data_IF_507757825775
#
_entry.id   IF_507757825775
#
_cell.length_a   1.000
_cell.length_b   1.000
_cell.length_c   1.000
_cell.angle_alpha   90.00
_cell.angle_beta   90.00
_cell.angle_gamma   90.00
#
_symmetry.space_group_name_H-M   'P 1'
#
loop_
_entity.id
_entity.type
_entity.pdbx_description
1 polymer ?
#
# COMPACT_ATOMS: atom_id res chain seq x y z
N UNK A 1 -17.51 -9.15 12.15
CA UNK A 1 -17.12 -9.00 10.76
C UNK A 1 -16.21 -8.14 10.51
N UNK A 2 -15.69 -7.39 11.33
CA UNK A 2 -14.88 -6.01 11.27
C UNK A 2 -13.44 -6.82 10.32
N UNK A 3 -12.99 -7.62 11.26
CA UNK A 3 -11.78 -8.19 10.69
C UNK A 3 -11.31 -8.06 9.54
N UNK A 4 -12.10 -8.55 8.37
CA UNK A 4 -12.44 -9.24 7.10
C UNK A 4 -11.54 -7.71 6.63
N UNK A 5 -11.92 -6.65 6.69
CA UNK A 5 -12.15 -5.41 6.12
C UNK A 5 -10.61 -5.14 5.96
N UNK A 6 -10.03 -5.75 7.11
CA UNK A 6 -8.47 -5.69 7.51
C UNK A 6 -7.82 -6.40 6.33
N UNK A 7 -8.29 -7.16 5.94
CA UNK A 7 -7.39 -8.48 5.08
C UNK A 7 -6.74 -7.44 3.81
N UNK A 8 -7.68 -6.75 3.42
CA UNK A 8 -6.50 -6.23 1.93
C UNK A 8 -4.89 -5.59 1.96
N UNK A 9 -5.16 -4.97 3.02
CA UNK A 9 -3.99 -4.17 3.66
C UNK A 9 -2.96 -4.84 3.87
N UNK A 10 -3.38 -5.85 5.00
CA UNK A 10 -2.36 -6.78 6.19
C UNK A 10 -2.09 -7.85 5.21
N UNK A 11 -2.31 -8.10 3.88
CA UNK A 11 -2.19 -9.39 3.33
C UNK A 11 -0.97 -8.64 2.71
N UNK A 12 -0.88 -7.46 1.87
CA UNK A 12 0.16 -7.02 1.23
C UNK A 12 1.68 -6.77 2.33
N UNK A 13 0.86 -6.27 3.33
CA UNK A 13 2.54 -5.80 4.55
C UNK A 13 2.98 -7.39 5.15
N UNK A 14 2.16 -8.25 5.13
CA UNK A 14 2.65 -9.79 5.93
C UNK A 14 3.59 -10.40 4.51
N UNK A 15 2.85 -9.97 2.85
CA UNK A 15 3.84 -10.66 1.85
C UNK A 15 5.13 -9.56 2.06
N UNK A 16 5.19 -8.47 2.28
CA UNK A 16 6.03 -7.15 2.45
C UNK A 16 7.04 -8.03 3.69
N UNK A 17 6.52 -8.13 4.56
CA UNK A 17 7.63 -8.86 5.81
C UNK A 17 8.00 -10.09 5.26
N UNK A 18 7.75 -11.25 4.92
CA UNK A 18 8.38 -12.37 4.71
C UNK A 18 9.30 -12.27 3.30
N UNK A 19 8.63 -11.64 2.62
CA UNK A 19 9.91 -10.77 1.45
C UNK A 19 10.96 -10.47 1.76
N UNK A 20 11.36 -9.94 2.70
CA UNK A 20 12.26 -9.13 3.24
C UNK A 20 13.24 -9.69 3.56
N UNK A 21 13.59 -10.68 4.67
CA UNK A 21 14.36 -11.40 4.92
C UNK A 21 15.01 -12.59 3.51
N UNK A 22 13.92 -12.97 2.49
CA UNK A 22 13.86 -13.80 1.67
C UNK A 22 14.94 -13.40 0.42
N UNK A 23 15.12 -11.87 0.32
CA UNK A 23 15.66 -11.22 -0.37
C UNK A 23 17.04 -11.52 -1.27
N UNK A 24 17.85 -12.54 -0.53
CA UNK A 24 18.97 -13.46 -0.97
C UNK A 24 18.35 -14.15 -2.38
N UNK A 25 17.17 -14.74 -2.64
CA UNK A 25 16.46 -15.95 -3.23
C UNK A 25 15.64 -15.28 -3.96
N UNK A 26 15.93 -14.71 -5.12
CA UNK A 26 14.97 -14.26 -6.74
C UNK A 26 13.43 -14.70 -6.84
N UNK A 27 13.75 -16.31 -6.73
CA UNK A 27 12.57 -17.09 -7.29
C UNK A 27 11.92 -17.46 -6.24
N UNK A 28 12.42 -17.16 -5.07
CA UNK A 28 11.40 -17.12 -3.94
C UNK A 28 10.53 -15.99 -3.49
N UNK A 29 11.40 -14.94 -3.44
CA UNK A 29 10.10 -13.58 -3.43
C UNK A 29 9.69 -13.51 -4.85
N UNK A 30 10.12 -13.08 -5.56
CA UNK A 30 9.46 -13.56 -6.92
C UNK A 30 7.70 -14.07 -6.23
N UNK A 31 7.86 -15.92 -6.47
CA UNK A 31 6.95 -16.85 -5.74
C UNK A 31 6.04 -15.94 -4.60
N UNK A 32 6.77 -15.86 -3.53
CA UNK A 32 5.99 -14.92 -2.43
C UNK A 32 4.92 -13.79 -2.67
N UNK A 33 5.68 -13.25 -3.64
CA UNK A 33 5.16 -11.58 -4.16
C UNK A 33 4.28 -12.16 -4.69
N UNK A 34 3.54 -13.00 -6.11
CA UNK A 34 2.93 -13.45 -6.80
C UNK A 34 1.65 -13.74 -5.95
N UNK A 35 2.05 -15.01 -5.42
CA UNK A 35 1.16 -15.43 -4.36
C UNK A 35 0.47 -14.39 -3.49
N UNK A 36 0.88 -13.48 -2.72
CA UNK A 36 0.82 -12.08 -2.02
C UNK A 36 -0.45 -11.68 -2.87
N UNK A 37 0.06 -11.49 -4.14
CA UNK A 37 -1.23 -10.98 -4.78
C UNK A 37 -2.44 -11.56 -5.43
N UNK A 38 -2.42 -12.44 -5.52
CA UNK A 38 -3.21 -13.73 -5.55
C UNK A 38 -4.47 -14.06 -4.50
N UNK A 39 -4.19 -13.78 -3.20
CA UNK A 39 -3.91 -14.12 -2.39
C UNK A 39 -5.35 -12.82 -2.01
N UNK A 40 -4.44 -11.44 -2.06
CA UNK A 40 -5.31 -10.02 -2.02
C UNK A 40 -6.13 -10.48 -3.22
N UNK A 41 -6.07 -10.70 -4.45
CA UNK A 41 -7.20 -10.63 -5.59
C UNK A 41 -8.43 -11.00 -5.34
N UNK A 42 -8.20 -12.46 -4.45
CA UNK A 42 -9.64 -13.42 -3.68
C UNK A 42 -9.77 -12.80 -2.93
N UNK A 43 -9.29 -12.10 -1.91
CA UNK A 43 -9.98 -11.44 -0.99
C UNK A 43 -10.63 -10.02 -1.61
N UNK A 44 -10.01 -9.80 -2.42
CA UNK A 44 -10.78 -8.66 -2.67
C UNK A 44 -12.02 -9.00 -3.52
N UNK A 45 -11.73 -10.02 -4.52
CA UNK A 45 -12.98 -10.33 -5.00
C UNK A 45 -14.20 -10.94 -4.01
N UNK A 46 -13.99 -11.55 -3.05
CA UNK A 46 -14.83 -11.97 -1.81
C UNK A 46 -15.54 -10.87 -1.33
N UNK A 47 -14.75 -9.46 -1.15
CA UNK A 47 -15.40 -8.22 -0.50
C UNK A 47 -16.36 -7.92 -1.28
N UNK A 48 -15.75 -8.06 -2.49
CA UNK A 48 -16.88 -7.40 -3.53
C UNK A 48 -18.10 -7.98 -3.87
N UNK A 49 -18.59 -9.50 -3.72
CA UNK A 49 -19.39 -10.10 -3.45
C UNK A 49 -20.48 -9.99 -2.53
N UNK A 50 -19.74 -9.55 -1.29
CA UNK A 50 -20.17 -9.70 0.46
C UNK A 50 -20.74 -8.17 0.36
N UNK A 51 -20.03 -6.76 -0.45
CA UNK A 51 -20.66 -5.79 -0.51
C UNK A 51 -22.09 -5.51 -1.34
N UNK A 52 -21.96 -6.28 -2.45
CA UNK A 52 -22.82 -6.30 -3.48
C UNK A 52 -24.06 -7.33 -2.85
N UNK A 53 -24.23 -8.37 -2.44
CA UNK A 53 -25.45 -9.39 -1.60
C UNK A 53 -25.96 -8.06 -0.19
N UNK A 54 -25.13 -8.19 0.79
CA UNK A 54 -25.28 -7.35 1.89
C UNK A 54 -24.88 -5.61 2.13
N UNK A 55 -25.40 -5.21 1.33
CA UNK A 55 -24.72 -3.59 0.84
C UNK A 55 -23.09 -3.30 1.81
N UNK A 56 -23.42 -2.38 1.94
CA UNK A 56 -22.13 -1.32 2.10
C UNK A 56 -21.28 -1.88 3.70
N UNK A 57 -20.22 -2.89 3.92
CA UNK A 57 -20.09 -2.74 5.41
C UNK A 57 -19.11 -1.76 6.49
N UNK A 58 -19.33 -1.42 7.32
CA UNK A 58 -18.67 -0.53 8.31
C UNK A 58 -18.28 -1.57 9.30
N UNK A 59 -17.27 -1.45 10.09
CA UNK A 59 -16.39 -1.87 10.78
C UNK A 59 -15.81 -0.80 11.90
N UNK A 60 -15.78 -0.71 13.09
CA UNK A 60 -14.79 -0.30 14.02
C UNK A 60 -13.58 -1.00 14.32
N UNK A 61 -12.15 -0.93 14.12
CA UNK A 61 -11.42 -1.27 14.48
C UNK A 61 -10.77 -0.87 15.72
N UNK A 62 -10.75 -2.21 16.85
CA UNK A 62 -11.29 -1.74 18.35
C UNK A 62 -12.48 -1.70 19.19
N UNK A 63 -12.28 -1.59 20.67
CA UNK A 63 -13.77 -1.48 21.03
C UNK A 63 -13.95 0.02 21.67
N UNK A 64 -13.33 0.84 20.79
CA UNK A 64 -13.62 2.62 21.04
C UNK A 64 -15.17 2.44 20.67
N UNK A 65 -15.59 3.55 21.22
CA UNK A 65 -17.10 3.66 20.88
C UNK A 65 -16.26 5.04 19.62
N UNK A 66 -17.45 4.97 18.73
CA UNK A 66 -17.50 6.73 18.06
C UNK A 66 -17.55 7.27 18.40
N UNK A 67 -16.37 8.65 18.81
CA UNK A 67 -15.86 9.28 17.43
C UNK A 67 -14.25 8.96 17.42
N UNK A 68 -13.50 8.48 18.51
CA UNK A 68 -12.21 7.80 18.35
C UNK A 68 -11.70 6.37 17.61
N UNK A 69 -12.15 5.89 17.38
CA UNK A 69 -12.01 4.53 17.05
C UNK A 69 -11.86 4.15 15.40
N UNK A 70 -10.86 3.97 14.75
CA UNK A 70 -10.60 3.58 13.09
C UNK A 70 -11.60 2.89 12.56
N UNK A 71 -12.34 3.75 11.84
CA UNK A 71 -13.35 3.13 11.18
C UNK A 71 -13.10 2.74 9.32
N UNK A 72 -12.95 1.71 9.41
CA UNK A 72 -13.31 0.64 8.15
C UNK A 72 -14.49 0.50 7.50
N UNK A 73 -14.49 1.12 5.88
CA UNK A 73 -15.97 0.85 5.69
C UNK A 73 -15.71 1.04 4.05
N UNK A 74 -16.23 -0.80 3.61
CA UNK A 74 -15.87 -1.03 2.12
C UNK A 74 -17.45 -0.47 1.93
N UNK A 75 -17.46 -0.41 0.25
CA UNK A 75 -18.43 0.45 -0.37
C UNK A 75 -18.55 -0.25 -1.46
N UNK A 76 -19.22 0.29 -2.56
CA UNK A 76 -19.66 -0.62 -3.80
C UNK A 76 -17.94 0.28 -4.71
N UNK A 77 -17.88 1.23 -4.34
CA UNK A 77 -16.72 1.84 -5.07
C UNK A 77 -15.13 1.27 -4.66
N UNK A 78 -15.17 1.62 -3.23
CA UNK A 78 -13.63 0.99 -2.48
C UNK A 78 -13.66 -0.22 -2.99
N UNK A 79 -14.45 -1.45 -2.86
CA UNK A 79 -14.60 -2.63 -3.34
C UNK A 79 -14.11 -2.72 -4.87
N UNK A 80 -14.34 -2.12 -5.73
CA UNK A 80 -13.55 -2.09 -7.37
C UNK A 80 -12.68 -1.28 -7.21
N UNK A 81 -12.31 -0.08 -6.38
CA UNK A 81 -11.21 0.03 -6.54
C UNK A 81 -9.81 -0.75 -6.20
N UNK A 82 -10.37 -1.71 -4.80
CA UNK A 82 -9.69 -2.48 -3.91
C UNK A 82 -9.18 -3.78 -5.45
N UNK A 83 -10.45 -4.08 -5.98
CA UNK A 83 -10.39 -5.47 -7.33
C UNK A 83 -9.30 -4.78 -8.58
N UNK A 84 -9.39 -3.62 -8.80
CA UNK A 84 -8.41 -3.02 -9.70
C UNK A 84 -6.95 -3.43 -9.63
N UNK A 85 -6.70 -2.69 -8.49
CA UNK A 85 -5.52 -2.33 -7.72
C UNK A 85 -4.67 -3.80 -7.66
N UNK A 86 -5.50 -4.60 -6.95
CA UNK A 86 -5.35 -6.38 -6.77
C UNK A 86 -5.25 -6.95 -8.51
N UNK A 87 -5.85 -6.52 -9.30
CA UNK A 87 -5.27 -7.02 -10.86
C UNK A 87 -4.19 -6.55 -11.17
N UNK A 88 -3.91 -5.32 -11.16
CA UNK A 88 -2.70 -4.12 -11.40
C UNK A 88 -1.47 -4.61 -11.14
N UNK A 89 -1.64 -4.97 -9.30
CA UNK A 89 -0.65 -5.49 -8.20
C UNK A 89 -0.57 -6.52 -8.95
N UNK A 90 -0.87 -7.91 -9.21
CA UNK A 90 -1.00 -9.07 -9.90
C UNK A 90 -0.46 -8.80 -10.93
N UNK A 91 -0.74 -8.34 -12.16
CA UNK A 91 0.04 -8.00 -13.61
C UNK A 91 1.61 -7.10 -13.43
N UNK A 92 2.16 -6.46 -12.51
CA UNK A 92 2.87 -5.80 -12.03
C UNK A 92 3.85 -6.83 -11.77
N UNK A 93 3.72 -8.00 -10.58
CA UNK A 93 4.42 -8.64 -10.04
C UNK A 93 4.91 -9.90 -11.15
N UNK A 94 3.96 -10.10 -12.21
CA UNK A 94 4.20 -11.27 -13.14
C UNK A 94 5.22 -10.63 -14.18
N UNK A 95 5.07 -9.50 -14.33
CA UNK A 95 6.02 -8.76 -15.14
C UNK A 95 7.22 -8.53 -14.64
N UNK A 96 7.14 -8.28 -13.10
CA UNK A 96 8.49 -7.96 -12.97
C UNK A 96 9.37 -9.29 -12.45
N UNK A 97 9.50 -10.55 -12.83
CA UNK A 97 9.61 -11.88 -13.28
C UNK A 97 10.90 -11.53 -14.01
N UNK A 98 10.39 -11.01 -15.20
CA UNK A 98 11.56 -10.84 -16.65
C UNK A 98 12.15 -9.63 -16.67
N UNK A 99 11.78 -8.63 -16.09
CA UNK A 99 12.33 -7.25 -15.82
C UNK A 99 13.44 -7.16 -15.15
N UNK A 100 13.12 -7.39 -13.83
CA UNK A 100 14.12 -7.11 -12.67
C UNK A 100 15.12 -7.94 -12.86
N UNK A 101 16.26 -7.27 -12.91
CA UNK A 101 17.84 -7.40 -12.15
C UNK A 101 18.23 -8.05 -11.20
N UNK A 102 18.71 -9.43 -10.62
CA UNK A 102 19.21 -9.37 -9.49
C UNK A 102 19.73 -8.84 -8.25
N UNK A 103 20.17 -7.60 -8.81
CA UNK A 103 20.69 -6.78 -7.87
C UNK A 103 19.12 -5.73 -7.04
N UNK A 104 18.42 -5.72 -8.24
CA UNK A 104 16.93 -4.77 -7.71
C UNK A 104 16.21 -5.99 -6.18
N UNK A 105 16.33 -7.15 -6.85
CA UNK A 105 15.96 -7.79 -5.78
C UNK A 105 16.23 -7.80 -4.57
N UNK A 106 17.29 -8.41 -4.91
CA UNK A 106 18.55 -8.28 -3.46
C UNK A 106 18.58 -6.69 -2.52
N UNK A 107 18.12 -5.53 -3.18
CA UNK A 107 17.91 -4.24 -2.44
C UNK A 107 16.48 -4.54 -2.12
N UNK A 108 15.36 -5.13 -2.18
CA UNK A 108 14.11 -5.41 -1.95
C UNK A 108 12.96 -5.01 -2.48
N UNK A 109 13.39 -4.79 -4.08
CA UNK A 109 11.81 -4.38 -4.27
C UNK A 109 10.71 -5.09 -4.26
N UNK A 110 10.66 -6.43 -4.19
CA UNK A 110 9.10 -7.01 -3.90
C UNK A 110 8.80 -6.50 -2.75
N UNK A 111 9.41 -6.26 -1.51
CA UNK A 111 8.86 -6.28 0.20
C UNK A 111 8.48 -4.36 -0.27
N UNK A 112 9.10 -3.56 -0.95
CA UNK A 112 8.35 -1.80 -0.80
C UNK A 112 7.48 -2.37 -2.19
N UNK A 113 7.18 -3.25 -3.32
CA UNK A 113 6.36 -3.20 -3.93
C UNK A 113 4.98 -3.49 -2.95
N UNK A 114 4.80 -4.81 -2.48
CA UNK A 114 3.82 -5.24 -1.84
C UNK A 114 3.58 -3.90 -0.33
N UNK A 115 4.61 -3.18 0.03
CA UNK A 115 4.45 -1.89 0.81
C UNK A 115 3.56 -0.92 0.25
N UNK A 116 3.73 -0.87 -0.65
CA UNK A 116 2.89 0.50 -2.22
C UNK A 116 1.34 -0.56 -2.23
N UNK A 117 1.92 -1.44 -2.41
CA UNK A 117 0.27 -1.96 -2.16
C UNK A 117 -0.85 -2.23 -1.69
N UNK A 118 -0.17 -2.42 -0.47
CA UNK A 118 -0.85 -2.24 1.24
C UNK A 118 -0.99 -0.51 1.78
N UNK A 119 -0.62 0.12 1.04
CA UNK A 119 -1.10 1.92 0.80
C UNK A 119 -2.09 2.22 0.23
N UNK A 120 -2.57 1.43 -0.72
CA UNK A 120 -3.56 1.70 -2.16
C UNK A 120 -4.70 0.90 -1.39
N UNK A 121 -4.08 -0.32 -0.99
CA UNK A 121 -5.80 -1.15 -0.56
C UNK A 121 -6.34 -0.56 1.05
N UNK A 122 -5.00 0.23 1.82
CA UNK A 122 -5.40 0.82 3.07
C UNK A 122 -6.40 2.07 2.81
N UNK A 123 -5.91 3.23 1.52
CA UNK A 123 -6.17 4.40 1.31
C UNK A 123 -7.79 4.30 1.17
N UNK A 124 -8.28 3.33 0.15
CA UNK A 124 -9.22 2.86 -0.25
C UNK A 124 -11.10 2.51 0.83
N UNK A 125 -10.26 1.42 1.54
CA UNK A 125 -11.19 1.07 2.97
C UNK A 125 -11.40 1.90 4.34
N UNK A 126 -10.45 2.95 4.12
CA UNK A 126 -10.71 3.61 5.55
C UNK A 126 -11.87 4.64 5.34
N UNK A 127 -12.85 5.02 6.49
CA UNK A 127 -13.53 5.92 6.48
C UNK A 127 -13.26 6.83 7.12
N UNK A 128 -12.05 7.56 7.52
CA UNK A 128 -11.31 8.47 8.23
C UNK A 128 -10.38 9.31 7.44
N UNK A 129 -10.49 10.83 7.73
CA UNK A 129 -9.21 11.57 7.04
C UNK A 129 -8.01 11.02 7.85
N UNK A 130 -8.24 11.04 8.71
CA UNK A 130 -6.66 10.46 9.90
C UNK A 130 -6.19 9.52 8.95
N UNK A 131 -6.86 7.90 8.63
CA UNK A 131 -6.37 6.81 8.46
C UNK A 131 -6.08 7.25 6.99
N UNK A 132 -6.99 7.77 6.26
CA UNK A 132 -6.54 7.88 4.74
C UNK A 132 -4.63 9.04 5.00
N UNK A 133 -4.81 9.87 5.59
CA UNK A 133 -3.17 10.73 5.41
C UNK A 133 -2.19 9.86 5.97
N UNK A 134 -2.53 8.65 6.91
CA UNK A 134 -1.49 8.05 7.31
C UNK A 134 -1.16 6.78 6.01
N UNK A 135 -2.76 6.47 5.62
CA UNK A 135 -2.13 5.20 4.22
C UNK A 135 -1.19 5.63 2.97
N UNK A 136 -1.55 7.40 2.78
CA UNK A 136 -1.14 7.92 1.78
C UNK A 136 0.61 8.04 1.87
N UNK A 137 0.76 8.51 2.89
CA UNK A 137 2.30 8.80 3.58
C UNK A 137 3.02 7.27 3.18
N UNK A 138 2.63 6.39 3.96
CA UNK A 138 3.23 4.79 3.55
C UNK A 138 3.18 4.48 2.27
N UNK A 139 2.19 4.48 1.12
CA UNK A 139 2.36 4.77 -0.02
C UNK A 139 3.51 5.16 -0.83
N UNK A 140 3.22 6.90 -0.43
CA UNK A 140 4.19 7.60 -0.98
C UNK A 140 5.78 7.60 -0.35
N UNK A 141 6.02 6.83 0.83
CA UNK A 141 7.30 6.30 1.02
C UNK A 141 7.96 4.84 0.10
N UNK A 142 7.10 4.39 0.05
CA UNK A 142 7.04 3.00 -0.62
C UNK A 142 7.46 3.39 -1.89
N UNK A 143 6.44 3.85 -2.50
CA UNK A 143 7.01 4.70 -4.16
C UNK A 143 8.54 5.73 -3.77
N UNK A 144 8.72 6.41 -3.39
CA UNK A 144 10.24 6.96 -3.25
C UNK A 144 10.91 6.04 -3.52
N UNK A 145 10.96 4.40 -1.98
CA UNK A 145 11.86 3.69 -2.19
C UNK A 145 12.24 3.12 -3.44
N UNK A 146 11.10 2.80 -3.74
CA UNK A 146 10.93 1.73 -5.30
C UNK A 146 11.77 2.95 -6.85
N UNK A 147 11.39 4.23 -6.43
CA UNK A 147 12.35 5.43 -7.49
C UNK A 147 13.81 5.48 -6.77
N UNK A 148 14.00 5.03 -5.88
CA UNK A 148 15.77 5.37 -5.36
C UNK A 148 15.96 3.87 -6.12
N UNK A 149 15.45 3.11 -5.76
CA UNK A 149 16.23 1.77 -6.24
C UNK A 149 16.49 1.07 -7.65
N UNK A 150 15.43 2.02 -8.38
CA UNK A 150 16.38 1.95 -9.88
C UNK A 150 17.59 2.85 -10.33
N UNK A 151 18.25 3.69 -9.41
CA UNK A 151 19.23 4.89 -9.96
C UNK A 151 20.68 4.20 -9.79
N UNK A 152 20.89 3.70 -10.64
CA UNK A 152 22.24 2.98 -11.12
C UNK A 152 23.45 3.65 -12.02
N UNK A 153 23.00 5.57 -12.47
CA UNK A 153 24.43 6.19 -13.02
C UNK A 153 24.15 7.74 -12.39
N UNK A 154 26.02 7.38 -12.15
CA UNK A 154 26.61 8.47 -11.42
C UNK A 154 25.93 9.41 -11.87
N UNK A 155 25.24 9.96 -13.38
CA UNK A 155 24.48 11.22 -14.23
C UNK A 155 23.68 11.51 -14.16
N UNK A 156 22.87 10.02 -13.55
CA UNK A 156 21.18 10.08 -13.53
C UNK A 156 20.92 10.39 -11.76
N UNK A 157 22.15 10.27 -10.79
CA UNK A 157 22.11 10.81 -9.29
C UNK A 157 21.40 12.44 -9.53
N UNK A 158 21.70 13.26 -10.17
CA UNK A 158 21.64 14.58 -10.02
C UNK A 158 19.86 14.61 -10.24
N UNK A 159 19.52 14.26 -11.76
CA UNK A 159 18.04 14.33 -11.93
C UNK A 159 17.29 13.47 -11.07
N UNK A 160 17.64 12.25 -10.22
CA UNK A 160 16.91 11.47 -9.29
C UNK A 160 16.32 12.36 -8.12
N UNK A 161 17.55 13.42 -7.65
CA UNK A 161 17.64 14.48 -6.69
C UNK A 161 16.58 15.38 -6.86
N UNK A 162 16.48 16.03 -8.25
CA UNK A 162 15.99 16.73 -8.59
C UNK A 162 14.23 16.41 -9.07
N UNK A 163 13.85 15.06 -9.06
CA UNK A 163 12.84 14.97 -8.81
C UNK A 163 12.47 14.47 -7.54
N UNK A 164 13.13 14.04 -6.65
CA UNK A 164 12.86 13.56 -5.08
C UNK A 164 12.80 15.14 -4.32
N UNK A 165 13.48 16.07 -5.01
CA UNK A 165 13.19 17.69 -3.58
C UNK A 165 11.92 18.35 -3.79
N UNK A 166 10.95 18.14 -4.87
CA UNK A 166 9.42 18.85 -4.54
C UNK A 166 8.42 17.88 -4.50
N UNK A 167 8.89 16.40 -4.16
CA UNK A 167 8.30 15.49 -3.42
C UNK A 167 8.63 15.07 -1.45
N UNK A 168 9.84 15.58 -1.60
CA UNK A 168 10.14 16.03 0.00
C UNK A 168 9.76 16.89 0.30
N UNK A 169 9.53 17.74 -0.15
CA UNK A 169 8.78 19.51 0.30
C UNK A 169 7.47 18.96 0.19
N UNK A 170 6.67 18.30 -0.38
CA UNK A 170 5.72 18.14 -0.26
C UNK A 170 4.92 17.30 1.11
N UNK A 171 5.98 16.48 1.74
CA UNK A 171 5.52 15.63 2.66
C UNK A 171 5.74 17.04 3.70
N UNK A 172 6.84 17.44 3.94
CA UNK A 172 7.23 18.22 4.87
C UNK A 172 6.28 19.31 5.03
N UNK A 173 5.56 20.07 3.81
CA UNK A 173 4.51 20.45 4.17
C UNK A 173 3.39 20.24 4.60
N UNK A 174 2.67 19.18 4.48
CA UNK A 174 1.54 18.34 4.86
C UNK A 174 1.83 18.00 6.34
N UNK A 175 2.81 17.75 6.89
CA UNK A 175 3.51 17.24 8.19
C UNK A 175 3.31 19.41 8.81
N UNK A 176 3.52 20.36 8.07
CA UNK A 176 3.50 21.45 8.76
C UNK A 176 2.35 22.19 9.22
N UNK A 177 1.09 21.67 7.83
CA UNK A 177 -0.46 21.71 7.62
C UNK A 177 -1.26 20.89 8.68
N UNK A 178 -0.97 19.75 8.95
CA UNK A 178 -1.77 18.79 10.13
C UNK A 178 -0.76 19.54 11.53
N UNK A 179 0.03 20.04 11.57
CA UNK A 179 0.48 20.37 12.81
C UNK A 179 0.00 22.45 13.42
N UNK A 180 -0.32 22.81 12.16
CA UNK A 180 -0.94 24.05 11.94
C UNK A 180 -2.86 23.45 12.62
N UNK A 181 -3.21 22.36 11.88
CA UNK A 181 -4.89 22.17 12.27
C UNK A 181 -5.14 22.12 13.84
N UNK A 182 -4.23 20.90 14.62
CA UNK A 182 -3.92 20.53 15.83
C UNK A 182 -4.04 22.36 17.24
N UNK A 183 -3.83 23.09 16.24
CA UNK A 183 -3.40 24.69 17.20
C UNK A 183 -4.57 25.26 16.86
N UNK A 184 -5.90 24.82 15.88
CA UNK A 184 -6.64 25.74 15.45
C UNK A 184 -8.03 25.44 16.07
N UNK A 185 -8.44 24.36 17.19
CA UNK A 185 -9.78 24.17 18.06
C UNK A 185 -9.27 24.33 19.59
N UNK A 186 -9.53 25.02 20.34
CA UNK A 186 -9.83 25.08 21.33
C UNK A 186 -10.91 24.72 22.02
#
# INVERSE_FOLDING_TARGET
MSWLLALPFLIPIATALITFPARGRRYLCSGISILGCLTALCINLYILVLVESQGPQAGQMGDWQAPFGITLVADRLSAVMLLISAIVGLCVSLFAISDISEKRVKLGFHSFFQLLLAGVSGSFITGDLFNLYVWFEVMLIASFALLVLGGKNTAGRWHQVCSIKPCIHAVDADLYRVALWTHRHP
#
